data_IF_407699280924
#
_entry.id   IF_407699280924
#
_cell.length_a   1.000
_cell.length_b   1.000
_cell.length_c   1.000
_cell.angle_alpha   90.00
_cell.angle_beta   90.00
_cell.angle_gamma   90.00
#
_symmetry.space_group_name_H-M   'P 1'
#
loop_
_entity.id
_entity.type
_entity.pdbx_description
1 polymer ?
#
# COMPACT_ATOMS: atom_id res chain seq x y z
N UNK A 1 94.22 13.13 -33.58
CA UNK A 1 93.78 12.20 -34.52
C UNK A 1 92.73 11.20 -33.49
N UNK A 2 91.34 12.29 -33.14
CA UNK A 2 90.41 12.26 -31.78
C UNK A 2 89.88 11.00 -32.28
N UNK A 3 89.92 9.64 -31.37
CA UNK A 3 89.20 8.76 -31.11
C UNK A 3 87.99 9.39 -30.12
N UNK A 4 86.88 9.26 -31.09
CA UNK A 4 85.45 9.83 -30.78
C UNK A 4 84.97 8.36 -30.01
N UNK A 5 84.75 8.02 -28.64
CA UNK A 5 83.55 7.07 -27.86
C UNK A 5 82.55 7.94 -27.20
N UNK A 6 81.76 8.28 -28.29
CA UNK A 6 80.25 8.33 -27.87
C UNK A 6 79.89 7.18 -27.95
N UNK A 7 79.48 6.31 -27.20
CA UNK A 7 78.61 5.44 -26.53
C UNK A 7 77.40 5.90 -26.04
N UNK A 8 76.28 5.73 -27.30
CA UNK A 8 75.18 5.96 -27.13
C UNK A 8 74.75 4.93 -26.09
N UNK A 9 74.12 5.17 -25.04
CA UNK A 9 73.77 4.69 -24.10
C UNK A 9 72.05 4.64 -24.66
N UNK A 10 71.53 4.43 -25.11
CA UNK A 10 69.89 4.25 -25.09
C UNK A 10 69.84 3.04 -24.28
N UNK A 11 69.09 3.42 -23.35
CA UNK A 11 68.70 2.34 -22.24
C UNK A 11 67.29 2.21 -22.97
N UNK A 12 67.31 0.63 -22.78
CA UNK A 12 65.64 -0.07 -23.49
C UNK A 12 64.54 0.68 -22.81
N UNK A 13 63.31 1.05 -23.61
CA UNK A 13 62.30 1.60 -23.19
C UNK A 13 61.82 0.59 -22.49
N UNK A 14 61.64 1.16 -21.07
CA UNK A 14 60.69 0.29 -20.23
C UNK A 14 59.38 0.37 -20.62
N UNK A 15 59.26 -1.32 -19.79
CA UNK A 15 57.71 -1.53 -19.95
C UNK A 15 56.10 -0.94 -19.46
N UNK A 16 55.41 -0.27 -20.14
CA UNK A 16 54.49 0.30 -20.08
C UNK A 16 53.83 -0.48 -19.17
N UNK A 17 53.21 -0.24 -17.83
CA UNK A 17 52.68 -0.90 -17.06
C UNK A 17 51.29 -1.46 -17.93
N UNK A 18 50.77 -2.49 -17.25
CA UNK A 18 49.05 -2.81 -18.13
C UNK A 18 48.60 -3.74 -17.09
N UNK A 19 46.74 -2.99 -17.09
CA UNK A 19 45.91 -3.31 -15.87
C UNK A 19 46.21 -4.99 -16.74
N UNK A 20 46.10 -6.18 -15.87
CA UNK A 20 45.88 -7.76 -16.18
C UNK A 20 45.66 -7.99 -15.06
N UNK A 21 44.26 -8.91 -14.80
CA UNK A 21 43.68 -9.45 -13.60
C UNK A 21 44.20 -10.52 -12.78
N UNK A 22 44.90 -11.60 -13.99
CA UNK A 22 45.60 -12.54 -13.51
C UNK A 22 46.91 -12.02 -14.99
N UNK A 23 48.23 -12.28 -13.82
CA UNK A 23 49.77 -12.04 -14.53
C UNK A 23 50.03 -11.71 -13.11
N UNK A 24 51.73 -12.66 -13.26
CA UNK A 24 52.62 -12.41 -12.42
C UNK A 24 53.27 -10.71 -12.53
N UNK A 25 54.12 -10.46 -11.46
CA UNK A 25 54.63 -9.17 -10.92
C UNK A 25 55.46 -8.67 -12.48
N UNK A 26 54.85 -7.65 -12.88
CA UNK A 26 55.44 -6.73 -13.65
C UNK A 26 56.67 -5.90 -13.86
N UNK A 27 57.90 -6.61 -14.62
CA UNK A 27 59.08 -5.89 -14.59
C UNK A 27 58.96 -4.23 -14.25
N UNK A 28 59.83 -3.72 -13.05
CA UNK A 28 59.67 -2.44 -13.36
C UNK A 28 58.39 -2.10 -12.65
N UNK A 29 57.90 -2.02 -12.06
CA UNK A 29 56.61 -1.63 -10.62
C UNK A 29 56.80 -2.54 -9.83
N UNK A 30 56.55 -1.83 -8.61
CA UNK A 30 56.62 -2.61 -7.30
C UNK A 30 54.69 -3.31 -7.21
N UNK A 31 54.99 -4.05 -6.08
CA UNK A 31 53.51 -4.55 -5.79
C UNK A 31 52.47 -4.27 -5.59
N UNK A 32 52.53 -2.99 -4.71
CA UNK A 32 51.95 -1.77 -4.56
C UNK A 32 51.41 -1.04 -5.61
N UNK A 33 52.15 -0.97 -6.80
CA UNK A 33 52.07 -0.20 -8.19
C UNK A 33 50.46 0.11 -8.91
N UNK A 34 50.13 1.64 -8.33
CA UNK A 34 48.86 1.59 -8.73
C UNK A 34 49.00 2.85 -9.99
N UNK A 35 48.93 2.97 -11.25
CA UNK A 35 48.36 3.14 -12.19
C UNK A 35 47.74 5.02 -12.07
N UNK A 36 48.32 5.80 -13.03
CA UNK A 36 48.01 7.22 -12.91
C UNK A 36 46.67 7.43 -13.33
N UNK A 37 46.50 6.45 -14.44
CA UNK A 37 44.79 5.94 -15.47
C UNK A 37 43.96 5.21 -14.49
N UNK A 38 44.24 4.82 -12.86
CA UNK A 38 43.55 3.95 -12.32
C UNK A 38 41.90 4.39 -12.55
N UNK A 39 42.16 5.65 -11.55
CA UNK A 39 41.00 6.50 -11.14
C UNK A 39 39.74 6.76 -12.61
N UNK A 40 40.27 6.94 -13.41
CA UNK A 40 39.90 7.31 -14.93
C UNK A 40 38.63 6.21 -15.26
N UNK A 41 38.98 4.88 -15.14
CA UNK A 41 38.02 3.41 -14.97
C UNK A 41 36.90 3.37 -13.79
N UNK A 42 37.10 4.76 -12.98
CA UNK A 42 35.90 4.27 -11.98
C UNK A 42 34.99 5.18 -12.57
N UNK A 43 34.16 4.14 -12.70
CA UNK A 43 32.69 4.59 -13.02
C UNK A 43 31.53 4.80 -11.16
N UNK A 44 31.82 5.87 -11.35
CA UNK A 44 30.96 6.61 -9.89
C UNK A 44 29.33 6.71 -10.78
N UNK A 45 28.19 6.31 -9.66
CA UNK A 45 27.14 6.66 -9.99
C UNK A 45 26.24 5.89 -11.38
N UNK A 46 27.01 4.67 -11.75
CA UNK A 46 26.69 3.89 -12.91
C UNK A 46 25.00 3.71 -13.06
N UNK A 47 24.31 3.75 -12.14
CA UNK A 47 22.79 3.43 -11.69
C UNK A 47 21.83 4.55 -10.91
N UNK A 48 22.69 5.40 -10.79
CA UNK A 48 21.62 6.24 -10.16
C UNK A 48 20.54 6.90 -10.78
N UNK A 49 19.32 6.13 -10.57
CA UNK A 49 18.14 6.24 -11.06
C UNK A 49 17.26 7.77 -10.25
N UNK A 50 17.55 9.13 -10.88
CA UNK A 50 16.65 9.94 -10.62
C UNK A 50 15.11 10.17 -10.46
N UNK A 51 14.63 9.85 -9.04
CA UNK A 51 13.32 9.75 -8.83
C UNK A 51 12.63 10.96 -8.74
N UNK A 52 12.32 11.22 -9.68
CA UNK A 52 11.05 12.25 -9.55
C UNK A 52 10.25 12.34 -8.21
N UNK A 53 10.45 13.36 -7.84
CA UNK A 53 10.19 13.47 -5.80
C UNK A 53 8.66 13.74 -6.38
N UNK A 54 8.03 14.12 -7.23
CA UNK A 54 6.55 14.63 -7.50
C UNK A 54 5.81 13.24 -7.98
N UNK A 55 6.19 12.62 -8.35
CA UNK A 55 5.28 10.91 -8.76
C UNK A 55 5.60 10.38 -7.46
N UNK A 56 6.78 10.38 -6.95
CA UNK A 56 6.94 9.41 -5.61
C UNK A 56 6.04 10.16 -4.07
N UNK A 57 5.99 11.52 -3.98
CA UNK A 57 5.09 12.62 -3.26
C UNK A 57 3.71 11.96 -3.65
N UNK A 58 3.35 12.12 -4.84
CA UNK A 58 1.77 11.31 -5.17
C UNK A 58 1.39 10.13 -4.85
N UNK A 59 2.53 9.05 -5.08
CA UNK A 59 2.08 7.55 -5.02
C UNK A 59 2.30 7.28 -3.54
N UNK A 60 3.01 8.16 -2.65
CA UNK A 60 2.67 8.14 -0.90
C UNK A 60 1.50 8.60 -0.41
N UNK A 61 0.65 8.97 -1.14
CA UNK A 61 -0.86 9.36 -0.55
C UNK A 61 -1.37 8.57 -0.59
N UNK A 62 -1.40 7.19 -1.41
CA UNK A 62 -1.95 5.95 -0.91
C UNK A 62 -2.22 5.64 0.25
N UNK A 63 -0.42 5.46 0.66
CA UNK A 63 -0.45 5.12 2.07
C UNK A 63 -0.52 5.53 2.66
N UNK A 64 -0.36 6.76 2.76
CA UNK A 64 -0.85 7.95 4.29
C UNK A 64 -2.55 7.50 4.53
N UNK A 65 -3.39 7.89 2.95
CA UNK A 65 -4.54 7.38 2.99
C UNK A 65 -5.27 6.64 4.10
N UNK A 66 -4.73 4.90 3.56
CA UNK A 66 -4.93 3.81 4.01
C UNK A 66 -4.80 3.71 5.84
N UNK A 67 -3.39 4.83 6.08
CA UNK A 67 -2.73 4.83 7.38
C UNK A 67 -3.97 5.27 7.67
N UNK A 68 -4.30 6.53 7.54
CA UNK A 68 -5.32 7.21 8.24
C UNK A 68 -6.98 6.64 8.45
N UNK A 69 -7.24 5.69 7.84
CA UNK A 69 -8.27 5.20 7.88
C UNK A 69 -8.02 3.62 8.84
N UNK A 70 -7.31 3.17 8.76
CA UNK A 70 -6.98 2.33 10.31
C UNK A 70 -6.56 3.47 11.33
N UNK A 71 -6.05 4.29 11.50
CA UNK A 71 -6.24 5.05 12.31
C UNK A 71 -7.97 5.88 12.81
N UNK A 72 -8.43 6.23 12.08
CA UNK A 72 -9.95 6.30 12.49
C UNK A 72 -10.77 5.38 12.78
N UNK A 73 -10.58 4.21 11.93
CA UNK A 73 -11.33 3.02 13.02
C UNK A 73 -10.99 2.92 14.35
N UNK A 74 -9.27 2.55 14.29
CA UNK A 74 -9.36 2.57 16.17
C UNK A 74 -9.62 3.71 17.15
N UNK A 75 -9.44 5.14 16.15
CA UNK A 75 -10.16 6.23 17.06
C UNK A 75 -11.71 5.95 17.26
N UNK A 76 -12.16 5.78 16.09
CA UNK A 76 -13.94 5.29 16.70
C UNK A 76 -13.99 4.26 17.26
N UNK A 77 -13.44 3.52 17.38
CA UNK A 77 -13.76 1.96 18.27
C UNK A 77 -13.32 2.77 19.65
N UNK A 78 -12.29 2.96 19.81
CA UNK A 78 -11.55 3.36 21.00
C UNK A 78 -12.75 4.58 22.29
N UNK A 79 -13.51 5.72 21.40
CA UNK A 79 -14.08 6.61 21.50
C UNK A 79 -15.33 5.78 21.87
N UNK A 80 -16.17 5.00 21.02
CA UNK A 80 -17.54 4.37 21.27
C UNK A 80 -17.55 3.48 22.48
N UNK A 81 -16.13 2.88 22.75
CA UNK A 81 -16.12 1.60 24.09
C UNK A 81 -15.74 2.84 25.30
N UNK A 82 -15.53 4.41 25.20
CA UNK A 82 -15.16 5.07 26.00
C UNK A 82 -16.69 6.05 26.09
N UNK A 83 -17.90 5.81 25.78
CA UNK A 83 -18.78 6.58 25.61
C UNK A 83 -19.28 7.58 25.48
N UNK A 84 -17.87 8.29 24.77
CA UNK A 84 -17.77 9.50 24.41
C UNK A 84 -18.39 10.31 22.91
N UNK A 85 -18.63 9.30 22.57
CA UNK A 85 -19.55 9.23 20.87
C UNK A 85 -21.06 9.11 21.14
N UNK A 86 -21.89 9.61 21.39
CA UNK A 86 -23.84 9.42 21.17
C UNK A 86 -23.62 8.35 19.73
N UNK A 87 -24.65 7.74 19.62
CA UNK A 87 -25.57 6.50 18.58
C UNK A 87 -25.85 7.46 17.55
N UNK A 88 -26.40 8.59 17.69
CA UNK A 88 -27.03 9.33 17.12
C UNK A 88 -25.89 10.59 16.31
N UNK A 89 -24.78 10.62 17.23
CA UNK A 89 -23.61 11.78 16.30
C UNK A 89 -22.71 10.72 15.39
N UNK A 90 -22.87 9.67 15.63
CA UNK A 90 -22.00 8.30 14.91
C UNK A 90 -23.11 8.46 13.58
N UNK A 91 -24.04 8.07 13.60
CA UNK A 91 -25.06 7.89 13.07
C UNK A 91 -25.53 9.16 11.83
N UNK A 92 -25.14 10.76 11.90
CA UNK A 92 -25.18 11.78 11.22
C UNK A 92 -24.28 11.85 10.86
N UNK A 93 -22.82 11.25 11.06
CA UNK A 93 -21.37 11.65 10.93
C UNK A 93 -21.61 10.68 9.41
N UNK A 94 -22.26 8.83 9.85
CA UNK A 94 -22.19 8.49 8.44
C UNK A 94 -23.51 9.09 7.35
N UNK A 95 -24.07 9.34 7.64
CA UNK A 95 -25.56 9.69 6.76
C UNK A 95 -24.48 11.17 5.92
N UNK A 96 -23.50 11.86 6.87
CA UNK A 96 -22.56 13.63 6.27
C UNK A 96 -22.35 12.95 5.18
N UNK A 97 -21.52 11.63 5.52
CA UNK A 97 -20.33 11.57 4.17
C UNK A 97 -21.16 10.83 3.49
N UNK A 98 -22.38 10.07 3.44
CA UNK A 98 -23.15 9.09 2.31
C UNK A 98 -23.28 10.47 1.59
N UNK A 99 -23.97 11.56 1.92
CA UNK A 99 -24.72 12.22 1.40
C UNK A 99 -23.42 13.25 0.98
N UNK A 100 -22.60 13.79 1.41
CA UNK A 100 -20.82 13.93 0.78
C UNK A 100 -20.46 13.26 -0.54
N UNK A 101 -20.36 11.93 -0.39
CA UNK A 101 -19.86 10.81 -1.85
C UNK A 101 -21.15 11.57 -2.73
N UNK A 102 -22.17 11.61 -2.30
CA UNK A 102 -22.87 11.28 -3.33
C UNK A 102 -23.32 12.48 -4.25
N UNK A 103 -22.64 13.97 -3.48
CA UNK A 103 -22.54 15.48 -4.18
C UNK A 103 -22.28 15.28 -5.07
N UNK A 104 -20.51 14.54 -4.47
CA UNK A 104 -19.54 14.20 -5.29
C UNK A 104 -19.45 14.09 -6.41
N UNK A 105 -20.62 12.58 -6.42
CA UNK A 105 -20.89 12.03 -7.66
C UNK A 105 -21.54 12.91 -8.65
N UNK A 106 -22.60 13.57 -8.12
CA UNK A 106 -23.48 14.20 -8.71
C UNK A 106 -22.77 15.86 -9.24
N UNK A 107 -21.68 16.54 -9.07
CA UNK A 107 -20.88 17.13 -9.06
C UNK A 107 -20.17 16.54 -10.27
N UNK A 108 -19.77 15.72 -10.05
CA UNK A 108 -18.43 14.94 -11.31
C UNK A 108 -19.18 14.49 -12.60
N UNK A 109 -20.48 13.69 -12.35
CA UNK A 109 -21.66 13.33 -13.76
C UNK A 109 -22.28 14.11 -14.18
N UNK A 110 -21.78 14.67 -15.54
CA UNK A 110 -22.87 15.34 -16.14
C UNK A 110 -24.04 15.06 -16.61
N UNK A 111 -24.91 13.34 -16.37
CA UNK A 111 -25.88 13.19 -16.53
C UNK A 111 -26.65 11.91 -16.10
N UNK A 112 -27.31 12.25 -14.72
CA UNK A 112 -27.63 10.85 -14.34
C UNK A 112 -29.11 10.64 -14.25
N UNK A 113 -29.42 9.76 -15.11
CA UNK A 113 -30.76 8.80 -15.28
C UNK A 113 -31.12 8.81 -13.84
N UNK A 114 -32.95 9.06 -13.71
CA UNK A 114 -33.30 9.13 -12.74
C UNK A 114 -33.78 7.40 -12.76
N UNK A 115 -33.60 6.63 -13.46
CA UNK A 115 -33.66 5.21 -13.37
C UNK A 115 -32.28 4.36 -12.87
N UNK A 116 -31.22 5.18 -12.90
CA UNK A 116 -29.67 4.86 -12.48
C UNK A 116 -30.05 5.08 -10.81
N UNK A 117 -30.19 6.36 -10.50
CA UNK A 117 -29.93 6.81 -9.56
C UNK A 117 -31.25 5.84 -8.44
N UNK A 118 -32.58 5.54 -8.71
CA UNK A 118 -33.32 4.45 -8.25
C UNK A 118 -32.40 3.55 -8.04
N UNK A 119 -32.08 2.78 -8.84
CA UNK A 119 -31.01 1.24 -8.97
C UNK A 119 -30.38 1.46 -7.94
N UNK A 120 -29.21 2.39 -7.57
CA UNK A 120 -28.80 2.57 -6.77
C UNK A 120 -29.35 2.87 -5.73
N UNK A 121 -30.20 3.50 -5.31
CA UNK A 121 -30.81 3.82 -3.86
C UNK A 121 -31.56 2.06 -3.62
N UNK A 122 -32.19 1.54 -4.34
CA UNK A 122 -32.49 -0.16 -3.81
C UNK A 122 -31.43 -0.41 -3.69
N UNK A 123 -29.95 -0.42 -4.28
CA UNK A 123 -29.01 -1.26 -4.07
C UNK A 123 -28.75 -1.08 -2.27
N UNK A 124 -28.72 0.51 -2.47
CA UNK A 124 -27.92 0.85 -1.21
C UNK A 124 -29.38 0.41 -0.03
N UNK A 125 -30.49 0.31 -0.14
CA UNK A 125 -31.42 0.52 0.64
C UNK A 125 -31.52 -1.66 0.82
N UNK A 126 -31.41 -2.32 0.10
CA UNK A 126 -31.04 -4.00 0.67
C UNK A 126 -29.63 -3.76 1.38
N UNK A 127 -29.05 -3.36 0.92
CA UNK A 127 -27.50 -3.60 1.55
C UNK A 127 -27.92 -3.11 3.12
N UNK A 128 -28.36 -2.13 3.40
CA UNK A 128 -28.10 -1.50 4.54
C UNK A 128 -29.20 -2.07 5.61
N UNK A 129 -30.29 -2.20 4.95
CA UNK A 129 -31.59 -3.35 5.61
C UNK A 129 -30.99 -4.55 6.19
N UNK A 130 -30.11 -5.14 5.00
CA UNK A 130 -29.25 -6.39 5.96
C UNK A 130 -28.19 -6.62 6.71
N UNK A 131 -27.74 -5.08 6.90
CA UNK A 131 -26.88 -5.21 7.75
C UNK A 131 -27.41 -5.01 9.12
N UNK A 132 -28.59 -3.98 8.88
CA UNK A 132 -29.52 -3.41 10.06
C UNK A 132 -29.74 -5.26 11.01
N UNK A 133 -30.67 -6.35 10.20
CA UNK A 133 -30.66 -7.58 10.32
C UNK A 133 -29.57 -8.14 10.89
N UNK A 134 -29.00 -8.16 10.29
CA UNK A 134 -27.00 -8.77 10.84
C UNK A 134 -26.85 -8.43 12.12
N UNK A 135 -27.19 -6.88 12.53
CA UNK A 135 -26.46 -6.55 13.68
C UNK A 135 -26.35 -7.21 14.83
N UNK A 136 -27.64 -7.72 15.60
CA UNK A 136 -27.61 -8.60 16.83
C UNK A 136 -27.31 -9.61 16.44
N UNK A 137 -26.42 -10.29 15.06
CA UNK A 137 -25.74 -11.39 15.15
C UNK A 137 -24.52 -11.17 15.32
N UNK A 138 -23.82 -9.93 14.51
CA UNK A 138 -22.34 -9.06 14.83
C UNK A 138 -22.06 -9.30 16.33
N UNK A 139 -23.52 -8.40 16.87
CA UNK A 139 -23.48 -8.20 18.32
C UNK A 139 -22.86 -9.65 19.41
N UNK A 140 -23.76 -10.77 19.11
CA UNK A 140 -23.56 -11.91 20.12
C UNK A 140 -22.51 -13.03 19.43
N UNK A 141 -21.39 -12.58 18.46
CA UNK A 141 -21.06 -13.47 17.83
C UNK A 141 -19.85 -14.12 18.65
N UNK A 142 -18.75 -13.06 19.50
CA UNK A 142 -17.68 -13.11 19.93
C UNK A 142 -18.11 -12.68 21.75
N UNK A 143 -19.36 -13.28 22.26
CA UNK A 143 -19.81 -12.51 23.57
C UNK A 143 -18.94 -13.78 24.66
N UNK A 144 -18.30 -14.92 24.20
CA UNK A 144 -17.88 -16.05 24.65
C UNK A 144 -16.60 -16.56 25.09
N UNK A 145 -16.09 -14.60 24.14
CA UNK A 145 -14.75 -14.96 24.13
C UNK A 145 -14.04 -13.58 25.28
N UNK A 146 -13.00 -13.44 25.85
CA UNK A 146 -12.47 -12.58 26.45
C UNK A 146 -12.41 -11.22 25.82
N UNK A 147 -12.49 -10.11 26.39
CA UNK A 147 -12.26 -8.57 25.71
C UNK A 147 -11.13 -8.68 25.45
N UNK A 148 -9.87 -8.91 26.43
CA UNK A 148 -8.95 -8.70 25.86
C UNK A 148 -8.11 -9.93 24.46
N UNK A 149 -8.50 -10.54 24.46
CA UNK A 149 -8.61 -11.55 23.67
C UNK A 149 -8.57 -10.85 21.97
N UNK A 150 -9.78 -10.40 21.99
CA UNK A 150 -10.63 -10.01 21.02
C UNK A 150 -9.76 -8.70 20.41
N UNK A 151 -9.63 -8.07 21.41
CA UNK A 151 -8.67 -6.80 21.44
C UNK A 151 -7.16 -6.79 20.62
N UNK A 152 -6.43 -8.36 21.18
CA UNK A 152 -5.54 -8.49 21.03
C UNK A 152 -5.34 -9.03 19.63
N UNK A 153 -6.45 -9.76 19.16
CA UNK A 153 -6.72 -10.52 17.63
C UNK A 153 -6.91 -9.61 16.68
N UNK A 154 -7.60 -8.79 16.80
CA UNK A 154 -8.36 -6.90 16.18
C UNK A 154 -6.95 -6.44 15.64
N UNK A 155 -6.04 -6.19 16.59
CA UNK A 155 -4.70 -5.38 16.33
C UNK A 155 -4.06 -6.09 15.74
N UNK A 156 -4.01 -7.33 15.74
CA UNK A 156 -3.09 -8.39 15.18
C UNK A 156 -3.61 -8.01 13.32
N UNK A 157 -5.09 -8.47 13.73
CA UNK A 157 -5.99 -8.43 12.25
C UNK A 157 -5.51 -7.17 11.30
N UNK A 158 -5.67 -6.13 11.84
CA UNK A 158 -5.43 -4.70 11.47
C UNK A 158 -4.15 -4.44 11.21
N UNK A 159 -2.95 -4.98 12.01
CA UNK A 159 -1.79 -5.09 11.69
C UNK A 159 -1.49 -6.25 10.31
N UNK A 160 -1.97 -7.07 10.04
CA UNK A 160 -2.08 -8.04 8.66
C UNK A 160 -2.60 -7.33 7.50
N UNK A 161 -3.77 -6.80 7.63
CA UNK A 161 -4.27 -5.84 6.91
C UNK A 161 -3.58 -4.61 6.10
N UNK A 162 -2.54 -3.81 7.35
CA UNK A 162 -1.75 -2.71 6.86
C UNK A 162 -0.68 -3.96 5.63
N UNK A 163 -0.35 -4.88 6.22
CA UNK A 163 0.80 -5.20 5.49
C UNK A 163 0.65 -5.95 4.17
N UNK A 164 -0.49 -6.48 4.09
CA UNK A 164 -0.86 -7.31 3.37
C UNK A 164 -1.83 -6.46 1.90
N UNK A 165 -1.91 -5.32 2.29
CA UNK A 165 -2.74 -4.30 1.69
C UNK A 165 -2.21 -3.82 0.04
N UNK A 166 -2.60 -3.94 -0.89
CA UNK A 166 -2.19 -3.77 -2.42
C UNK A 166 -1.88 -2.55 -1.92
N UNK A 167 -1.11 -1.58 -1.85
CA UNK A 167 -1.10 -0.01 -2.10
C UNK A 167 -0.69 0.30 -3.66
N UNK A 168 -0.47 -0.26 -4.17
CA UNK A 168 0.09 -0.29 -5.77
C UNK A 168 -1.16 -0.21 -6.92
N UNK A 169 -2.33 0.33 -6.75
CA UNK A 169 -3.43 0.19 -6.95
C UNK A 169 -3.52 1.72 -8.24
N UNK A 170 -2.55 2.29 -8.00
CA UNK A 170 -2.44 4.14 -8.49
C UNK A 170 -1.47 3.93 -9.40
N UNK A 171 -0.58 3.67 -9.22
CA UNK A 171 0.25 3.93 -10.78
C UNK A 171 1.23 2.90 -10.85
N UNK A 172 2.04 2.29 -11.94
CA UNK A 172 3.08 1.55 -12.62
C UNK A 172 3.53 0.18 -12.33
N UNK A 173 2.22 -0.90 -12.72
CA UNK A 173 2.77 -2.03 -12.29
C UNK A 173 4.66 -2.26 -13.37
N UNK A 174 5.31 -2.41 -13.00
CA UNK A 174 6.64 -2.79 -13.50
C UNK A 174 6.77 -4.46 -14.04
N UNK A 175 6.91 -3.98 -14.95
CA UNK A 175 7.15 -5.35 -16.27
C UNK A 175 7.65 -6.16 -15.55
N UNK A 176 7.42 -7.48 -15.58
CA UNK A 176 8.49 -8.42 -14.79
C UNK A 176 8.07 -9.03 -13.45
N UNK A 177 7.12 -8.60 -12.36
CA UNK A 177 6.70 -8.98 -11.14
C UNK A 177 6.25 -9.97 -11.10
N UNK A 178 6.51 -11.41 -11.36
CA UNK A 178 4.96 -12.34 -10.69
C UNK A 178 4.64 -12.31 -9.27
N UNK A 179 4.16 -11.57 -8.63
CA UNK A 179 3.70 -11.45 -7.39
C UNK A 179 2.22 -11.99 -7.66
N UNK A 180 1.81 -12.95 -6.87
CA UNK A 180 0.28 -13.16 -7.29
C UNK A 180 -1.09 -12.29 -5.87
N UNK A 181 -1.12 -10.29 -6.05
CA UNK A 181 -1.34 -9.59 -5.66
C UNK A 181 -2.76 -10.22 -4.86
N UNK A 182 -3.60 -10.38 -6.36
CA UNK A 182 -4.70 -11.26 -5.59
C UNK A 182 -4.76 -12.14 -4.05
N UNK A 183 -4.03 -12.68 -4.13
CA UNK A 183 -4.01 -13.61 -2.67
C UNK A 183 -3.88 -12.50 -1.50
N UNK A 184 -2.58 -12.01 -2.03
CA UNK A 184 -2.36 -10.88 -0.67
C UNK A 184 -3.71 -9.79 -0.29
N UNK A 185 -4.00 -9.01 -1.48
CA UNK A 185 -5.48 -8.72 -1.41
C UNK A 185 -6.40 -8.91 -0.79
N UNK A 186 -6.59 -10.32 -0.86
CA UNK A 186 -7.97 -11.31 -0.64
C UNK A 186 -7.56 -11.50 0.98
N UNK A 187 -6.45 -12.27 1.26
CA UNK A 187 -6.36 -11.81 2.58
C UNK A 187 -6.58 -10.69 3.17
N UNK A 188 -5.58 -9.45 2.91
CA UNK A 188 -5.84 -8.41 3.32
C UNK A 188 -7.52 -7.77 3.67
N UNK A 189 -8.31 -7.62 2.91
CA UNK A 189 -9.55 -7.89 3.03
C UNK A 189 -10.46 -8.29 3.91
N UNK A 190 -10.02 -9.79 3.54
CA UNK A 190 -10.64 -10.73 4.54
C UNK A 190 -10.34 -10.65 6.10
N UNK A 191 -9.48 -10.02 6.31
CA UNK A 191 -8.59 -9.75 7.60
C UNK A 191 -9.22 -8.44 8.03
N UNK A 192 -9.82 -7.34 7.23
CA UNK A 192 -10.12 -6.42 7.62
C UNK A 192 -11.88 -6.36 7.71
N UNK A 193 -12.36 -7.39 7.15
CA UNK A 193 -13.67 -7.76 7.50
C UNK A 193 -14.34 -8.11 8.66
N UNK A 194 -13.01 -9.10 8.76
CA UNK A 194 -12.87 -10.10 10.62
C UNK A 194 -12.50 -9.33 11.61
N UNK A 195 -11.66 -7.85 10.99
CA UNK A 195 -11.28 -7.19 12.16
C UNK A 195 -12.51 -6.17 12.49
N UNK A 196 -13.33 -5.47 11.66
CA UNK A 196 -14.50 -4.63 11.61
C UNK A 196 -15.85 -5.43 12.32
N UNK A 197 -15.91 -6.89 12.32
CA UNK A 197 -16.43 -7.66 12.79
C UNK A 197 -16.59 -8.27 14.89
N UNK A 198 -15.14 -8.14 14.99
CA UNK A 198 -14.65 -8.16 16.08
C UNK A 198 -15.20 -7.04 17.07
N UNK A 199 -14.65 -5.62 16.24
CA UNK A 199 -14.85 -4.47 16.99
C UNK A 199 -16.41 -4.24 17.17
N UNK A 200 -17.64 -4.45 15.99
CA UNK A 200 -18.58 -4.31 16.26
C UNK A 200 -18.72 -5.01 17.27
N UNK A 201 -18.92 -6.60 17.55
CA UNK A 201 -19.75 -7.07 18.37
C UNK A 201 -19.22 -7.05 19.79
N UNK A 202 -18.20 -5.97 20.38
CA UNK A 202 -18.26 -5.62 21.78
C UNK A 202 -18.47 -4.24 21.96
N UNK A 203 -19.46 -3.57 21.08
CA UNK A 203 -20.09 -2.24 21.27
C UNK A 203 -21.49 -3.10 22.55
N UNK A 204 -21.60 -1.94 22.83
CA UNK A 204 -23.11 -2.05 23.70
C UNK A 204 -24.38 -1.77 23.15
N UNK A 205 -24.64 -1.21 22.23
CA UNK A 205 -25.95 -1.14 21.59
C UNK A 205 -25.41 -1.86 20.04
N UNK A 206 -27.30 -2.39 19.78
CA UNK A 206 -26.88 -2.83 18.16
C UNK A 206 -27.09 -1.55 17.37
N UNK A 207 -27.49 -0.29 17.71
CA UNK A 207 -27.05 1.22 16.51
C UNK A 207 -25.59 1.62 16.92
N UNK A 208 -24.77 1.25 17.55
CA UNK A 208 -23.43 1.18 17.29
C UNK A 208 -22.62 0.39 16.48
N UNK A 209 -23.39 -0.98 17.00
CA UNK A 209 -22.76 -2.38 15.73
C UNK A 209 -23.11 -1.80 14.30
N UNK A 210 -24.14 -1.37 14.36
CA UNK A 210 -25.01 -0.73 12.52
C UNK A 210 -24.04 -0.10 11.93
N UNK A 211 -24.10 0.84 12.72
CA UNK A 211 -22.94 2.48 12.49
C UNK A 211 -21.24 1.97 12.17
N UNK A 212 -21.17 1.45 12.70
CA UNK A 212 -19.50 0.67 12.61
C UNK A 212 -19.56 -0.01 11.79
N UNK A 213 -20.30 -0.75 11.24
CA UNK A 213 -20.14 -2.04 10.43
C UNK A 213 -20.83 -0.75 9.09
N UNK A 214 -21.63 -0.21 9.12
CA UNK A 214 -22.10 0.45 7.67
C UNK A 214 -20.15 1.85 7.82
N UNK A 215 -20.00 2.32 8.34
CA UNK A 215 -18.20 3.03 8.20
C UNK A 215 -17.32 2.11 7.88
N UNK A 216 -17.25 0.84 8.53
CA UNK A 216 -16.13 0.03 8.01
C UNK A 216 -16.05 -0.37 6.41
N UNK A 217 -17.38 -0.64 5.83
CA UNK A 217 -18.08 -0.82 4.61
C UNK A 217 -17.30 0.20 3.65
N UNK A 218 -17.69 1.58 4.06
CA UNK A 218 -17.31 2.63 3.46
C UNK A 218 -16.39 2.70 2.59
N UNK A 219 -15.48 2.38 3.70
CA UNK A 219 -13.82 2.29 3.86
C UNK A 219 -13.32 1.47 3.17
N UNK A 220 -13.57 0.16 3.38
CA UNK A 220 -12.22 -0.98 2.49
C UNK A 220 -13.47 -0.80 0.89
N UNK A 221 -14.73 -0.49 0.88
CA UNK A 221 -15.27 -0.51 -0.53
C UNK A 221 -14.39 0.80 -0.78
N UNK A 222 -13.72 0.82 -2.12
CA UNK A 222 -12.83 1.81 -3.02
C UNK A 222 -14.28 2.49 -3.62
N UNK A 223 -14.65 3.35 -2.93
CA UNK A 223 -15.80 4.25 -3.68
C UNK A 223 -16.99 3.74 -4.37
N UNK A 224 -18.40 4.10 -5.42
CA UNK A 224 -19.66 3.86 -5.52
C UNK A 224 -19.72 2.99 -6.64
N UNK A 225 -18.86 2.37 -7.44
CA UNK A 225 -18.83 1.64 -8.71
C UNK A 225 -17.95 0.35 -8.66
N UNK A 226 -18.04 -0.42 -7.50
CA UNK A 226 -16.90 -1.70 -8.14
C UNK A 226 -18.13 -2.48 -9.07
N UNK A 227 -17.90 -2.54 -10.19
CA UNK A 227 -18.86 -3.46 -10.80
C UNK A 227 -18.36 -4.61 -10.33
N UNK A 228 -18.70 -5.48 -9.83
CA UNK A 228 -18.43 -6.77 -9.19
C UNK A 228 -18.35 -7.69 -10.94
N UNK A 229 -17.20 -7.54 -11.60
CA UNK A 229 -17.11 -8.16 -12.52
C UNK A 229 -16.43 -9.88 -11.96
N UNK A 230 -17.78 -10.62 -12.01
CA UNK A 230 -17.99 -11.75 -12.11
C UNK A 230 -16.94 -12.06 -13.08
N UNK A 231 -15.91 -12.99 -12.56
CA UNK A 231 -14.49 -13.44 -13.29
C UNK A 231 -15.18 -14.76 -13.71
N UNK A 232 -16.20 -14.65 -14.13
CA UNK A 232 -16.59 -16.00 -15.06
C UNK A 232 -17.18 -15.71 -16.47
N UNK A 233 -15.69 -15.86 -17.45
CA UNK A 233 -15.09 -16.20 -18.37
C UNK A 233 -16.21 -17.89 -18.66
N UNK A 234 -17.02 -17.46 -18.77
CA UNK A 234 -17.95 -18.46 -19.73
C UNK A 234 -17.70 -18.36 -21.50
N UNK A 235 -16.31 -18.93 -21.42
CA UNK A 235 -16.34 -19.45 -22.61
C UNK A 235 -17.12 -20.65 -23.06
N UNK A 236 -18.16 -20.18 -24.01
CA UNK A 236 -18.74 -20.86 -25.03
C UNK A 236 -17.57 -21.51 -26.14
#
# INVERSE_FOLDING_TARGET
MDLNLAGSNSSPPRPKWRKVAYGGMQPGYDDNHTDETFLEGMVMNASVVKRDMLKVMLDSVSISEYLCIVALVVLVWTCTLSSSLDENSLLLIDISLLVSGFLVLLFTQEMLSLSLLLHYALNISFFITGLYVLAPIYQTLTRSISSDSIGAVTVSLLVIHLFLHDYSESTVKAPGVLKNPALTSCISVNASVVASVFIASRLPSRLHVFAIMIQEYKFEINGPWDEAKLCFDITD
#
